data_IF_402830086758
#
_entry.id   IF_402830086758
#
_cell.length_a   1.000
_cell.length_b   1.000
_cell.length_c   1.000
_cell.angle_alpha   90.00
_cell.angle_beta   90.00
_cell.angle_gamma   90.00
#
_symmetry.space_group_name_H-M   'P 1'
#
loop_
_entity.id
_entity.type
_entity.pdbx_description
1 polymer ?
#
# COMPACT_ATOMS: atom_id res chain seq x y z
N UNK A 1 31.57 8.85 30.48
CA UNK A 1 32.21 9.11 29.40
C UNK A 1 31.61 8.10 28.38
N UNK A 2 31.04 9.13 27.21
CA UNK A 2 30.25 8.22 26.12
C UNK A 2 31.09 7.77 25.35
N UNK A 3 31.70 6.57 24.18
CA UNK A 3 32.05 6.84 23.26
C UNK A 3 30.94 6.26 22.07
N UNK A 4 31.04 6.97 21.51
CA UNK A 4 30.01 7.01 20.37
C UNK A 4 31.47 6.50 19.22
N UNK A 5 30.85 6.43 17.69
CA UNK A 5 31.78 6.21 16.32
C UNK A 5 32.81 5.37 16.59
N UNK A 6 32.03 4.02 15.60
CA UNK A 6 32.72 3.51 14.45
C UNK A 6 31.66 2.78 13.54
N UNK A 7 31.32 3.52 12.90
CA UNK A 7 30.32 3.46 11.52
C UNK A 7 30.28 4.77 10.66
N UNK A 8 30.83 5.60 10.34
CA UNK A 8 30.88 6.57 9.50
C UNK A 8 32.05 6.53 8.31
N UNK A 9 32.35 5.75 7.87
CA UNK A 9 33.15 5.60 6.49
C UNK A 9 32.72 4.76 5.39
N UNK A 10 31.72 4.15 4.45
CA UNK A 10 31.97 4.58 2.95
C UNK A 10 31.14 5.39 2.65
N UNK A 11 31.08 6.61 2.40
CA UNK A 11 31.02 7.79 1.68
C UNK A 11 31.21 8.06 0.15
N UNK A 12 30.70 6.76 -0.84
CA UNK A 12 31.48 6.66 -1.97
C UNK A 12 31.01 8.28 -2.84
N UNK A 13 31.77 9.05 -2.49
CA UNK A 13 31.30 10.28 -3.88
C UNK A 13 30.62 10.03 -5.30
N UNK A 14 31.31 8.75 -5.83
CA UNK A 14 30.46 8.34 -6.83
C UNK A 14 29.33 7.99 -6.95
N UNK A 15 28.60 7.37 -5.35
CA UNK A 15 27.31 6.96 -5.79
C UNK A 15 26.34 8.39 -5.53
N UNK A 16 27.09 9.64 -4.51
CA UNK A 16 26.27 10.28 -4.43
C UNK A 16 26.15 11.78 -6.29
N UNK A 17 27.52 11.66 -6.90
CA UNK A 17 27.26 12.18 -7.78
C UNK A 17 26.32 11.39 -9.00
N UNK A 18 25.58 10.38 -8.91
CA UNK A 18 25.24 9.26 -9.83
C UNK A 18 23.60 9.35 -9.49
N UNK A 19 23.44 9.92 -7.94
CA UNK A 19 22.27 9.96 -7.60
C UNK A 19 21.81 11.80 -7.62
N UNK A 20 23.21 12.55 -8.39
CA UNK A 20 22.84 14.19 -8.53
C UNK A 20 22.55 13.80 -9.93
N UNK A 21 22.66 12.82 -10.81
CA UNK A 21 22.45 13.19 -12.55
C UNK A 21 21.23 12.17 -12.83
N UNK A 22 20.92 11.05 -12.01
CA UNK A 22 19.95 10.58 -11.99
C UNK A 22 18.36 11.88 -11.17
N UNK A 23 19.08 12.39 -10.38
CA UNK A 23 17.76 13.40 -9.28
C UNK A 23 18.38 14.55 -9.65
N UNK A 24 18.26 15.18 -11.18
CA UNK A 24 18.54 16.64 -11.21
C UNK A 24 17.88 17.46 -9.51
N UNK A 25 18.62 17.92 -8.75
CA UNK A 25 17.94 18.95 -7.71
C UNK A 25 17.67 20.01 -9.28
N UNK A 26 16.40 20.21 -8.96
CA UNK A 26 15.52 21.19 -9.29
C UNK A 26 16.00 22.07 -8.51
N UNK A 27 16.24 23.67 -9.27
CA UNK A 27 16.76 24.51 -8.28
C UNK A 27 15.30 25.19 -7.46
N UNK A 28 14.89 26.23 -6.69
CA UNK A 28 14.03 26.42 -6.16
C UNK A 28 12.79 26.77 -7.09
N UNK A 29 12.11 26.20 -7.99
CA UNK A 29 11.14 26.00 -8.48
C UNK A 29 10.04 25.70 -7.26
N UNK A 30 9.84 26.22 -6.08
CA UNK A 30 8.49 25.79 -5.13
C UNK A 30 7.26 25.86 -5.88
N UNK A 31 7.56 24.21 -6.22
CA UNK A 31 5.94 24.36 -7.13
C UNK A 31 4.61 24.58 -5.64
N UNK A 32 4.16 25.45 -6.28
CA UNK A 32 2.86 25.68 -5.57
C UNK A 32 1.62 25.41 -5.68
N UNK A 33 0.68 24.42 -4.85
CA UNK A 33 -0.34 24.42 -5.66
C UNK A 33 -1.50 25.17 -5.35
N UNK A 34 -1.79 26.07 -6.44
CA UNK A 34 -2.79 26.79 -6.50
C UNK A 34 -4.27 26.53 -7.07
N UNK A 35 -4.97 26.63 -5.78
CA UNK A 35 -6.28 25.79 -5.58
C UNK A 35 -7.08 27.03 -5.81
N UNK A 36 -8.55 26.77 -6.94
CA UNK A 36 -9.31 27.82 -7.45
C UNK A 36 -9.71 28.47 -6.38
N UNK A 37 -10.47 29.47 -6.10
CA UNK A 37 -10.86 30.39 -5.05
C UNK A 37 -12.43 29.37 -4.92
N UNK A 38 -12.65 28.80 -5.83
CA UNK A 38 -14.24 27.93 -5.13
C UNK A 38 -14.06 26.57 -5.66
N UNK A 39 -14.29 25.66 -4.62
CA UNK A 39 -14.23 24.19 -4.44
C UNK A 39 -15.77 23.67 -4.83
N UNK A 40 -15.90 22.50 -6.24
CA UNK A 40 -17.18 22.08 -5.84
C UNK A 40 -17.32 20.45 -5.40
N UNK A 41 -18.05 21.00 -4.05
CA UNK A 41 -17.53 19.50 -3.49
C UNK A 41 -19.25 18.80 -4.08
N UNK A 42 -18.84 17.85 -4.33
CA UNK A 42 -19.58 16.75 -5.01
C UNK A 42 -20.17 16.35 -3.34
N UNK A 43 -21.42 16.12 -2.96
CA UNK A 43 -22.06 15.78 -1.84
C UNK A 43 -22.56 14.45 -2.71
N UNK A 44 -22.36 12.96 -2.40
CA UNK A 44 -23.00 11.87 -3.30
C UNK A 44 -24.00 11.52 -1.73
N UNK A 45 -25.22 12.67 -1.92
CA UNK A 45 -26.40 12.21 -1.12
C UNK A 45 -27.21 10.93 -1.63
N UNK A 46 -27.15 9.90 -0.64
CA UNK A 46 -27.87 8.47 -1.28
C UNK A 46 -29.31 8.58 -1.01
N UNK A 47 -29.85 9.39 -1.58
CA UNK A 47 -31.52 8.68 -2.30
C UNK A 47 -32.34 9.97 -3.38
N UNK A 48 -32.91 9.63 -4.36
CA UNK A 48 -34.52 9.79 -4.76
C UNK A 48 -33.99 10.42 -5.86
N UNK A 49 -34.03 9.91 -7.47
CA UNK A 49 -34.94 10.65 -8.00
C UNK A 49 -34.73 11.82 -9.12
N UNK A 50 -34.18 11.77 -10.38
CA UNK A 50 -34.85 12.83 -11.38
C UNK A 50 -34.47 14.18 -11.14
N UNK A 51 -33.60 14.41 -11.06
CA UNK A 51 -33.35 16.00 -11.59
C UNK A 51 -32.10 16.49 -12.63
N UNK A 52 -32.56 16.75 -14.13
CA UNK A 52 -31.41 16.90 -14.97
C UNK A 52 -30.31 17.56 -14.38
N UNK A 53 -28.97 16.99 -15.15
CA UNK A 53 -27.91 17.87 -14.51
C UNK A 53 -28.00 19.39 -14.44
N UNK A 54 -27.92 19.79 -13.47
CA UNK A 54 -28.03 21.62 -13.01
C UNK A 54 -26.74 21.48 -14.14
N UNK A 55 -26.82 22.40 -15.14
CA UNK A 55 -25.22 23.37 -16.01
C UNK A 55 -25.63 24.51 -15.01
N UNK A 56 -24.21 24.52 -14.19
CA UNK A 56 -24.33 25.80 -13.66
C UNK A 56 -23.67 26.57 -14.03
N UNK A 57 -24.74 27.79 -14.70
CA UNK A 57 -23.93 28.69 -15.34
C UNK A 57 -22.72 29.69 -14.65
N UNK A 58 -21.35 29.99 -15.13
CA UNK A 58 -20.37 30.59 -14.54
C UNK A 58 -20.87 31.29 -13.68
N UNK A 59 -22.11 32.09 -13.49
CA UNK A 59 -22.49 33.31 -12.65
C UNK A 59 -23.15 32.75 -11.08
N UNK A 60 -23.02 31.72 -10.82
CA UNK A 60 -23.83 31.28 -10.15
C UNK A 60 -22.59 30.89 -9.05
N UNK A 61 -21.44 31.86 -8.80
CA UNK A 61 -19.91 31.60 -7.67
C UNK A 61 -20.45 31.63 -6.31
N UNK A 62 -21.78 32.71 -5.99
CA UNK A 62 -21.79 33.08 -4.99
C UNK A 62 -22.16 32.19 -3.83
N UNK A 63 -22.97 30.89 -4.00
CA UNK A 63 -22.81 30.20 -3.11
C UNK A 63 -21.44 28.82 -2.91
N UNK A 64 -20.70 29.19 -3.37
CA UNK A 64 -19.59 28.68 -2.80
C UNK A 64 -19.20 28.57 -1.88
N UNK A 65 -18.31 28.36 -0.72
CA UNK A 65 -18.01 28.95 0.24
C UNK A 65 -16.33 29.40 -0.30
N UNK A 66 -16.32 30.48 0.37
CA UNK A 66 -14.01 31.09 -0.40
C UNK A 66 -13.26 30.58 -0.02
N UNK A 67 -12.34 29.95 -0.74
CA UNK A 67 -11.24 29.06 0.26
C UNK A 67 -10.18 30.02 0.61
N UNK A 68 -10.50 31.77 0.48
CA UNK A 68 -9.43 32.55 1.01
C UNK A 68 -9.54 32.63 2.58
N UNK A 69 -10.31 32.29 3.30
CA UNK A 69 -10.16 32.25 4.93
C UNK A 69 -9.66 30.73 5.19
N UNK A 70 -9.67 30.03 4.03
CA UNK A 70 -9.19 28.28 4.84
C UNK A 70 -7.86 28.75 5.01
N UNK A 71 -7.32 28.14 6.19
CA UNK A 71 -5.39 28.37 6.80
C UNK A 71 -5.28 27.34 7.16
N UNK A 72 -3.91 26.67 6.95
CA UNK A 72 -3.53 25.31 7.21
C UNK A 72 -2.50 25.99 8.56
N UNK A 73 -2.80 25.68 10.06
CA UNK A 73 -1.71 25.89 10.82
C UNK A 73 -0.46 24.46 11.35
N UNK A 74 0.69 25.12 11.01
CA UNK A 74 1.86 24.01 11.64
C UNK A 74 2.23 24.11 12.60
N UNK A 75 2.19 23.41 13.78
CA UNK A 75 2.33 23.42 15.19
C UNK A 75 3.63 24.34 15.41
N UNK A 76 4.71 24.63 14.39
CA UNK A 76 5.77 25.56 15.12
C UNK A 76 5.40 26.38 13.45
N UNK A 77 4.93 27.78 13.57
CA UNK A 77 4.88 28.42 12.35
C UNK A 77 3.68 29.47 12.15
N UNK A 78 3.68 30.04 11.19
CA UNK A 78 2.50 31.40 10.89
C UNK A 78 1.49 30.24 10.08
N UNK A 79 0.31 30.54 10.11
CA UNK A 79 -0.78 29.59 9.23
C UNK A 79 -0.86 30.28 8.12
N UNK A 80 -1.13 29.24 6.89
CA UNK A 80 -0.55 29.28 5.33
C UNK A 80 -2.04 29.16 5.34
N UNK A 81 -2.18 30.17 4.01
CA UNK A 81 -3.09 30.06 3.35
C UNK A 81 -3.43 28.88 2.45
N UNK A 82 -4.45 27.95 2.47
CA UNK A 82 -4.74 26.28 1.88
C UNK A 82 -4.47 27.23 -0.14
N UNK A 83 -4.87 28.30 -0.60
CA UNK A 83 -4.84 28.95 -1.74
C UNK A 83 -3.38 28.15 -2.47
N UNK A 84 -2.87 28.83 -1.36
CA UNK A 84 -1.14 28.85 -2.46
C UNK A 84 -0.31 28.20 -1.56
N UNK A 85 -0.73 26.76 -0.85
CA UNK A 85 0.32 26.32 0.11
C UNK A 85 1.22 25.46 -0.96
N UNK A 86 2.78 25.82 -0.27
CA UNK A 86 4.00 25.25 -0.88
C UNK A 86 4.10 23.65 -0.46
N UNK A 87 4.42 22.53 -1.68
CA UNK A 87 3.99 21.11 -2.14
C UNK A 87 4.60 20.47 -0.62
N UNK A 88 5.62 21.01 -0.87
CA UNK A 88 6.67 20.54 0.82
C UNK A 88 5.85 21.07 2.05
N UNK A 89 4.56 22.20 2.33
CA UNK A 89 4.58 22.43 3.47
C UNK A 89 3.18 21.30 3.47
N UNK A 90 2.91 20.96 2.24
CA UNK A 90 1.97 19.59 2.39
C UNK A 90 2.23 18.86 2.82
N UNK A 91 3.19 18.54 2.57
CA UNK A 91 3.70 17.27 2.42
C UNK A 91 4.33 16.67 3.85
N UNK A 92 5.06 18.18 4.25
CA UNK A 92 5.29 18.06 5.80
C UNK A 92 4.20 17.93 7.23
N UNK A 93 3.03 18.60 6.38
CA UNK A 93 1.84 18.44 7.60
C UNK A 93 0.57 17.66 6.91
N UNK A 94 0.87 16.83 6.39
CA UNK A 94 -0.25 15.76 6.18
C UNK A 94 -0.30 14.91 6.87
N UNK A 95 0.82 14.53 7.08
CA UNK A 95 1.07 13.89 8.01
C UNK A 95 0.94 13.78 9.49
N UNK A 96 0.88 14.79 10.10
CA UNK A 96 0.75 15.62 11.57
C UNK A 96 -0.94 14.99 11.58
N UNK A 97 -2.13 15.65 10.85
CA UNK A 97 -3.41 15.79 10.84
C UNK A 97 -3.96 14.30 10.78
N UNK A 98 -2.71 12.73 10.45
CA UNK A 98 -3.08 11.78 10.80
C UNK A 98 -3.17 11.53 12.56
N UNK A 99 -2.53 12.28 13.26
CA UNK A 99 -2.62 11.99 14.51
C UNK A 99 -3.90 12.05 15.35
N UNK A 100 -4.48 12.71 14.89
CA UNK A 100 -5.93 12.72 15.68
C UNK A 100 -6.93 11.79 14.98
N UNK A 101 -6.73 11.05 13.92
CA UNK A 101 -7.40 10.25 13.69
C UNK A 101 -7.65 9.32 14.40
N UNK A 102 -9.03 9.00 15.05
CA UNK A 102 -9.08 7.62 15.70
C UNK A 102 -8.13 6.41 15.01
N UNK A 103 -6.51 6.39 15.51
CA UNK A 103 -6.29 4.94 15.15
C UNK A 103 -6.74 3.63 15.58
N UNK A 104 -7.98 3.17 14.94
CA UNK A 104 -8.69 2.09 14.84
C UNK A 104 -7.75 0.85 14.47
N UNK A 105 -6.61 0.99 15.85
CA UNK A 105 -5.80 -0.18 15.61
C UNK A 105 -6.47 -1.88 16.43
N UNK A 106 -8.03 -1.86 15.10
CA UNK A 106 -8.16 -3.12 15.21
C UNK A 106 -7.30 -4.12 14.30
N UNK A 107 -7.33 -5.16 14.58
CA UNK A 107 -6.54 -6.24 13.61
C UNK A 107 -7.82 -6.40 12.43
N UNK A 108 -7.47 -6.25 11.09
CA UNK A 108 -5.91 -6.04 10.62
C UNK A 108 -5.20 -4.67 10.68
N UNK A 109 -4.14 -4.41 11.44
CA UNK A 109 -3.47 -3.48 11.45
C UNK A 109 -2.87 -3.00 10.18
N UNK A 110 -4.21 -1.51 9.94
CA UNK A 110 -3.96 -0.99 8.62
C UNK A 110 -2.91 0.22 8.92
N UNK A 111 -1.82 -0.15 8.77
CA UNK A 111 -0.69 0.55 7.95
C UNK A 111 -1.88 1.90 7.47
N UNK A 112 -1.51 3.45 7.41
CA UNK A 112 -2.25 4.67 6.48
C UNK A 112 -0.96 3.80 6.08
N UNK A 113 -0.87 4.20 4.10
CA UNK A 113 -0.10 4.03 3.39
C UNK A 113 0.92 5.21 3.73
N UNK A 114 0.64 6.23 4.55
CA UNK A 114 1.49 7.14 5.19
C UNK A 114 2.42 6.95 6.00
N UNK A 115 2.83 5.54 6.99
CA UNK A 115 3.33 5.51 7.82
C UNK A 115 4.11 4.16 7.58
N UNK A 116 4.38 3.85 6.46
CA UNK A 116 5.91 3.07 5.80
C UNK A 116 7.26 3.45 6.38
N UNK A 117 7.44 3.36 7.41
CA UNK A 117 9.11 3.70 7.68
C UNK A 117 10.24 3.79 6.33
N UNK A 118 10.68 4.55 6.40
CA UNK A 118 11.99 4.91 5.19
C UNK A 118 12.99 3.89 5.15
N UNK A 119 12.85 3.33 6.53
CA UNK A 119 13.55 2.04 6.29
C UNK A 119 13.37 0.49 5.90
N UNK A 120 11.96 1.04 6.02
CA UNK A 120 11.36 -0.61 5.85
C UNK A 120 11.10 -0.43 4.14
N UNK A 121 11.14 0.61 3.45
CA UNK A 121 11.28 1.02 1.89
C UNK A 121 12.40 0.41 1.28
N UNK A 122 13.67 0.75 2.42
CA UNK A 122 14.94 0.49 1.46
C UNK A 122 15.13 -0.91 1.72
N UNK A 123 14.47 -1.52 2.72
CA UNK A 123 14.74 -3.42 3.03
C UNK A 123 14.00 -3.92 1.98
N UNK A 124 12.24 -2.89 1.45
CA UNK A 124 11.64 -3.66 0.39
C UNK A 124 12.47 -3.50 -1.35
N UNK A 125 12.69 -2.49 -1.61
CA UNK A 125 13.87 -2.12 -2.60
C UNK A 125 14.82 -2.94 -2.84
N UNK A 126 15.56 -2.99 -1.65
CA UNK A 126 16.88 -4.12 -1.91
C UNK A 126 16.24 -5.51 -2.15
N UNK A 127 15.09 -6.47 -2.14
CA UNK A 127 14.76 -7.03 -2.01
C UNK A 127 15.04 -7.88 -3.89
N UNK A 128 15.71 -9.21 -3.82
CA UNK A 128 16.03 -9.63 -4.69
C UNK A 128 14.46 -10.37 -5.69
N UNK A 129 13.46 -9.63 -5.71
CA UNK A 129 12.67 -9.53 -6.21
C UNK A 129 11.83 -9.46 -7.94
N UNK A 130 11.63 -10.36 -8.68
CA UNK A 130 11.37 -10.05 -9.69
C UNK A 130 10.17 -8.33 -9.72
N UNK A 131 9.90 -8.02 -10.50
CA UNK A 131 9.10 -6.50 -10.63
C UNK A 131 7.84 -7.33 -10.34
N UNK A 132 7.33 -8.14 -10.89
CA UNK A 132 6.19 -9.22 -10.98
C UNK A 132 5.61 -9.48 -9.63
N UNK A 133 6.85 -9.79 -8.40
CA UNK A 133 6.47 -9.66 -7.28
C UNK A 133 6.65 -8.26 -6.48
N UNK A 134 7.31 -7.94 -6.94
CA UNK A 134 7.71 -5.89 -6.07
C UNK A 134 6.00 -5.21 -6.50
N UNK A 135 5.59 -5.64 -7.61
CA UNK A 135 4.67 -4.42 -8.16
C UNK A 135 3.19 -5.04 -7.12
N UNK A 136 2.52 -6.34 -7.10
CA UNK A 136 1.30 -6.12 -5.99
C UNK A 136 1.59 -6.10 -4.71
N UNK A 137 2.86 -6.99 -4.10
CA UNK A 137 3.18 -6.47 -2.59
C UNK A 137 3.35 -4.86 -2.93
N UNK A 138 4.05 -3.76 -3.61
CA UNK A 138 4.02 -2.62 -3.41
C UNK A 138 2.72 -2.05 -3.39
N UNK A 139 1.50 -2.70 -3.84
CA UNK A 139 -0.09 -2.12 -3.92
C UNK A 139 -0.50 -2.59 -2.72
N UNK A 140 -0.52 -3.53 -1.66
CA UNK A 140 -0.63 -4.34 -0.69
C UNK A 140 0.41 -2.75 0.73
N UNK A 141 1.54 -2.65 0.14
CA UNK A 141 1.95 -1.67 1.69
C UNK A 141 1.35 -0.39 1.50
N UNK A 142 0.81 0.15 0.25
CA UNK A 142 0.34 1.50 0.00
C UNK A 142 -1.19 0.95 0.11
N UNK A 143 -1.35 0.08 0.37
CA UNK A 143 -3.09 -0.39 0.41
C UNK A 143 -3.76 0.17 -1.04
N UNK A 144 -3.38 -0.35 -1.92
CA UNK A 144 -4.06 0.39 -3.53
C UNK A 144 -4.45 -1.32 -3.99
N UNK A 145 -3.92 -2.09 -3.19
CA UNK A 145 -4.71 -3.34 -4.15
C UNK A 145 -5.91 -3.14 -4.17
N UNK A 146 -6.22 -3.38 -5.25
CA UNK A 146 -7.80 -3.86 -5.72
C UNK A 146 -8.09 -5.43 -5.12
N UNK A 147 -9.41 -5.14 -3.67
CA UNK A 147 -10.09 -5.77 -3.49
C UNK A 147 -11.53 -6.24 -3.56
N UNK A 148 -12.55 -7.13 -3.74
CA UNK A 148 -13.58 -6.80 -3.57
C UNK A 148 -14.98 -6.07 -3.39
N UNK A 149 -14.42 -5.58 -1.96
CA UNK A 149 -15.14 -4.79 -1.34
C UNK A 149 -14.49 -3.19 -1.82
N UNK A 150 -13.39 -3.14 -2.06
CA UNK A 150 -13.48 -1.83 -2.60
C UNK A 150 -13.65 -1.31 -4.48
N UNK A 151 -13.35 -2.93 -4.89
CA UNK A 151 -13.85 -2.43 -6.32
C UNK A 151 -15.56 -2.38 -6.45
N UNK A 152 -16.09 -3.08 -5.56
CA UNK A 152 -17.82 -2.89 -5.30
C UNK A 152 -18.32 -1.45 -5.09
N UNK A 153 -17.26 -0.85 -4.32
CA UNK A 153 -17.40 0.79 -3.86
C UNK A 153 -17.36 1.38 -4.69
N UNK A 154 -16.21 1.54 -6.02
CA UNK A 154 -15.80 2.20 -6.66
C UNK A 154 -16.55 1.95 -8.27
N UNK A 155 -16.77 0.76 -8.56
CA UNK A 155 -17.86 0.01 -9.66
C UNK A 155 -18.17 -1.02 -9.49
N UNK A 156 -19.64 -0.45 -8.91
CA UNK A 156 -20.76 -1.74 -8.24
C UNK A 156 -21.05 -1.99 -9.71
N UNK A 157 -21.13 -1.48 -11.37
CA UNK A 157 -21.86 -2.09 -11.83
C UNK A 157 -20.65 -3.60 -13.07
N UNK A 158 -19.22 -3.28 -12.33
CA UNK A 158 -18.83 -4.32 -13.17
C UNK A 158 -18.59 -5.30 -12.19
N UNK A 159 -18.06 -4.85 -10.73
CA UNK A 159 -18.24 -5.84 -9.34
C UNK A 159 -19.14 -5.57 -8.51
N UNK A 160 -20.48 -6.59 -8.76
CA UNK A 160 -21.84 -6.33 -7.99
C UNK A 160 -22.18 -6.99 -6.46
N UNK A 161 -20.63 -7.43 -6.11
CA UNK A 161 -20.96 -7.50 -4.82
C UNK A 161 -19.51 -8.00 -4.24
N UNK A 162 -19.31 -6.98 -2.69
CA UNK A 162 -18.04 -6.63 -2.51
C UNK A 162 -17.93 -7.97 -1.47
N UNK A 163 -17.91 -9.57 -1.44
CA UNK A 163 -17.98 -10.90 -1.36
C UNK A 163 -16.97 -11.11 -1.76
N UNK A 164 -16.09 -12.12 -1.26
CA UNK A 164 -15.02 -13.26 -1.44
C UNK A 164 -16.02 -14.41 -2.54
N UNK A 165 -15.57 -14.44 -3.88
CA UNK A 165 -16.04 -15.24 -4.68
C UNK A 165 -15.53 -16.10 -3.90
N UNK A 166 -14.77 -16.85 -3.36
CA UNK A 166 -14.26 -18.43 -2.98
C UNK A 166 -14.51 -18.78 -1.12
N UNK A 167 -14.77 -17.80 -0.52
CA UNK A 167 -16.06 -18.11 0.57
C UNK A 167 -16.82 -17.16 1.13
N UNK A 168 -17.48 -16.70 0.29
CA UNK A 168 -18.31 -15.58 0.65
C UNK A 168 -18.22 -14.64 1.79
N UNK A 169 -17.54 -14.40 2.60
CA UNK A 169 -17.14 -13.43 3.51
C UNK A 169 -16.70 -11.94 3.12
N UNK A 170 -17.17 -10.73 3.83
CA UNK A 170 -16.28 -9.96 2.87
C UNK A 170 -15.02 -9.51 2.93
N UNK A 171 -14.86 -9.46 0.99
CA UNK A 171 -13.60 -9.49 1.07
C UNK A 171 -12.54 -8.32 1.50
N UNK A 172 -12.06 -7.69 2.39
CA UNK A 172 -10.89 -6.38 2.41
C UNK A 172 -9.43 -7.27 2.74
N UNK A 173 -8.83 -6.48 2.61
CA UNK A 173 -7.19 -6.36 2.34
C UNK A 173 -6.36 -7.60 2.78
N UNK A 174 -7.07 -7.90 4.03
CA UNK A 174 -6.32 -9.18 4.94
C UNK A 174 -7.23 -10.23 4.44
N UNK A 175 -8.27 -10.20 4.00
CA UNK A 175 -8.98 -11.58 3.71
C UNK A 175 -8.66 -11.76 2.50
N UNK A 176 -8.48 -10.90 1.61
CA UNK A 176 -7.63 -10.63 -0.05
C UNK A 176 -6.60 -11.69 0.19
N UNK A 177 -5.68 -11.39 1.46
CA UNK A 177 -4.27 -11.87 1.18
C UNK A 177 -3.73 -12.59 1.76
N UNK A 178 -4.50 -13.15 2.62
CA UNK A 178 -4.62 -14.05 3.63
C UNK A 178 -5.42 -14.83 4.92
N UNK A 179 -6.60 -13.81 4.84
CA UNK A 179 -7.37 -14.02 5.83
C UNK A 179 -8.79 -14.97 5.32
N UNK A 180 -8.38 -15.77 3.82
CA UNK A 180 -9.77 -16.14 3.19
C UNK A 180 -9.83 -17.85 2.96
N UNK A 181 -9.99 -18.65 4.22
CA UNK A 181 -9.90 -19.90 4.27
C UNK A 181 -9.16 -21.30 2.94
N UNK A 182 -10.10 -20.49 1.98
CA UNK A 182 -9.44 -21.04 0.46
C UNK A 182 -8.43 -21.22 0.10
N UNK A 183 -7.75 -19.69 0.66
CA UNK A 183 -6.47 -19.02 -0.11
C UNK A 183 -5.83 -19.83 1.38
N UNK A 184 -5.88 -19.67 1.89
CA UNK A 184 -5.23 -20.26 3.29
C UNK A 184 -4.59 -21.96 3.26
N UNK A 185 -5.37 -22.33 2.50
CA UNK A 185 -5.07 -24.23 2.47
C UNK A 185 -3.80 -23.91 1.07
N UNK A 186 -3.43 -22.61 0.03
CA UNK A 186 -2.70 -22.87 -0.19
C UNK A 186 -1.49 -22.35 0.29
N UNK A 187 -1.66 -20.96 1.03
CA UNK A 187 -0.66 -20.36 2.33
C UNK A 187 0.00 -21.68 2.65
N UNK A 188 -0.56 -22.62 3.43
CA UNK A 188 -0.05 -23.75 4.27
C UNK A 188 0.71 -24.46 3.02
N UNK A 189 0.13 -25.06 2.51
CA UNK A 189 0.93 -25.72 1.48
C UNK A 189 2.55 -25.02 1.01
N UNK A 190 2.37 -24.10 0.60
CA UNK A 190 3.36 -23.30 0.06
C UNK A 190 4.23 -22.93 1.15
N UNK A 191 4.00 -22.88 2.41
CA UNK A 191 4.90 -22.27 3.60
C UNK A 191 5.31 -23.94 3.88
N UNK A 192 4.83 -25.13 3.84
CA UNK A 192 5.30 -26.52 3.95
C UNK A 192 6.42 -26.74 3.11
N UNK A 193 6.39 -26.13 1.50
CA UNK A 193 7.32 -26.06 0.41
C UNK A 193 8.57 -25.74 0.50
N UNK A 194 8.82 -24.11 0.99
CA UNK A 194 9.39 -23.73 1.36
C UNK A 194 9.93 -23.69 2.76
N UNK A 195 9.80 -24.52 3.79
CA UNK A 195 10.03 -25.00 4.66
C UNK A 195 10.28 -23.71 6.15
N UNK A 196 9.08 -23.16 5.80
CA UNK A 196 8.60 -22.32 6.49
C UNK A 196 7.14 -21.99 7.60
N UNK A 197 7.21 -23.50 7.69
CA UNK A 197 5.24 -23.59 8.94
C UNK A 197 6.33 -23.54 10.11
N UNK A 198 7.36 -23.54 10.24
CA UNK A 198 7.78 -23.24 12.11
C UNK A 198 7.30 -22.11 12.29
N UNK A 199 8.41 -21.48 11.30
CA UNK A 199 8.02 -19.90 11.60
C UNK A 199 6.52 -18.49 11.46
N UNK A 200 5.82 -19.49 10.31
CA UNK A 200 4.82 -18.37 10.16
C UNK A 200 3.55 -19.62 11.05
N UNK A 201 2.55 -19.44 11.53
CA UNK A 201 1.86 -20.73 12.23
C UNK A 201 0.44 -19.95 12.03
N UNK A 202 0.21 -18.47 11.92
CA UNK A 202 -1.24 -17.89 12.23
C UNK A 202 -1.25 -17.49 10.69
N UNK A 203 -2.52 -16.92 10.32
CA UNK A 203 -2.54 -15.54 9.46
C UNK A 203 -2.27 -14.53 9.42
N UNK A 204 -2.08 -13.97 10.71
CA UNK A 204 -1.64 -13.03 11.28
C UNK A 204 0.07 -12.59 11.27
N UNK A 205 0.57 -13.69 11.61
CA UNK A 205 2.17 -13.70 11.59
C UNK A 205 2.57 -13.35 10.24
N UNK A 206 1.87 -14.49 9.03
CA UNK A 206 2.08 -13.63 7.88
C UNK A 206 1.65 -12.14 7.29
N UNK A 207 0.75 -11.94 7.90
CA UNK A 207 0.13 -10.78 7.40
C UNK A 207 1.42 -9.56 7.72
N UNK A 208 1.62 -10.02 9.31
CA UNK A 208 2.92 -8.71 10.10
C UNK A 208 3.89 -9.32 8.85
N UNK A 209 4.22 -10.22 9.07
CA UNK A 209 5.64 -10.23 7.86
C UNK A 209 5.36 -9.07 6.77
N UNK A 210 4.57 -9.39 5.99
CA UNK A 210 4.23 -8.91 4.75
C UNK A 210 3.71 -7.47 4.91
N UNK A 211 3.34 -6.55 5.80
CA UNK A 211 3.17 -5.40 6.24
C UNK A 211 4.09 -4.37 6.91
N UNK A 212 5.19 -5.17 8.23
CA UNK A 212 6.02 -4.62 8.88
C UNK A 212 7.49 -5.24 8.41
N UNK A 213 7.56 -6.38 8.11
CA UNK A 213 8.96 -7.32 7.69
C UNK A 213 9.20 -7.55 8.82
N UNK A 214 8.62 -7.46 10.17
CA UNK A 214 9.21 -8.05 10.89
C UNK A 214 8.38 -9.64 11.78
N UNK A 215 9.40 -10.45 12.30
CA UNK A 215 8.67 -11.81 12.80
C UNK A 215 7.92 -10.81 14.34
N UNK A 216 6.67 -11.87 13.94
CA UNK A 216 5.86 -11.25 15.34
C UNK A 216 6.27 -12.19 16.49
N UNK A 217 7.41 -13.16 16.45
CA UNK A 217 7.33 -13.84 18.05
C UNK A 217 8.54 -13.00 18.54
N UNK A 218 9.59 -12.18 17.96
CA UNK A 218 10.79 -11.61 18.35
C UNK A 218 10.49 -10.15 18.29
N UNK A 219 10.29 -9.31 17.43
CA UNK A 219 10.31 -8.68 16.50
C UNK A 219 11.72 -8.25 15.67
N UNK A 220 12.35 -9.40 15.63
CA UNK A 220 13.54 -9.26 14.67
C UNK A 220 12.62 -8.92 13.20
N UNK A 221 14.07 -8.54 12.25
CA UNK A 221 13.82 -8.20 11.19
C UNK A 221 13.95 -9.73 10.46
N UNK A 222 13.03 -10.12 9.29
CA UNK A 222 12.75 -11.12 8.79
C UNK A 222 14.25 -10.87 7.46
N UNK A 223 14.62 -12.31 7.40
CA UNK A 223 15.89 -12.42 6.52
C UNK A 223 15.03 -12.00 5.40
N UNK A 224 16.69 -11.79 4.51
CA UNK A 224 15.98 -11.60 2.65
C UNK A 224 15.40 -12.68 2.29
N UNK A 225 16.15 -14.07 2.60
CA UNK A 225 15.64 -15.26 1.90
C UNK A 225 13.93 -15.50 1.94
N UNK A 226 13.79 -15.41 3.05
CA UNK A 226 12.46 -15.71 3.78
C UNK A 226 11.12 -13.95 3.06
N UNK A 227 12.13 -13.34 3.56
CA UNK A 227 11.08 -12.09 2.58
C UNK A 227 10.91 -12.16 1.19
N UNK A 228 11.44 -13.29 0.31
CA UNK A 228 11.52 -13.16 -0.91
C UNK A 228 10.52 -14.56 -0.68
N UNK A 229 10.59 -15.76 -0.12
CA UNK A 229 9.71 -16.62 -0.42
C UNK A 229 8.18 -15.94 -0.33
N UNK A 230 8.41 -15.13 0.84
CA UNK A 230 6.77 -14.24 1.55
C UNK A 230 6.52 -13.97 0.09
N UNK A 231 7.23 -13.28 -0.47
CA UNK A 231 6.76 -12.34 -1.76
C UNK A 231 6.24 -13.21 -3.04
N UNK A 232 7.31 -14.19 -3.30
CA UNK A 232 6.77 -15.05 -3.95
C UNK A 232 5.05 -16.11 -4.65
N UNK A 233 5.32 -16.47 -2.57
CA UNK A 233 3.87 -17.20 -2.37
C UNK A 233 2.63 -15.92 -2.48
N UNK A 234 3.01 -14.76 -2.00
CA UNK A 234 1.99 -13.79 -2.09
C UNK A 234 1.73 -13.37 -3.81
N UNK A 235 3.06 -13.54 -4.88
CA UNK A 235 2.61 -13.03 -5.86
C UNK A 235 1.90 -14.57 -6.56
N UNK A 236 1.61 -15.74 -6.11
CA UNK A 236 1.13 -16.81 -6.25
C UNK A 236 -0.05 -16.88 -6.33
N UNK A 237 -0.91 -16.36 -5.11
CA UNK A 237 -1.74 -15.81 -4.70
C UNK A 237 -2.18 -14.71 -5.98
N UNK A 238 -2.01 -13.61 -5.42
CA UNK A 238 -2.21 -12.16 -6.69
C UNK A 238 -2.63 -13.26 -7.80
N UNK A 239 -1.76 -13.60 -8.72
CA UNK A 239 -2.11 -13.86 -9.81
C UNK A 239 -3.11 -15.00 -10.08
N UNK A 240 -3.36 -16.23 -9.59
CA UNK A 240 -4.25 -17.34 -9.40
C UNK A 240 -5.53 -16.07 -8.94
N UNK A 241 -5.78 -15.06 -7.59
CA UNK A 241 -6.90 -14.92 -7.39
C UNK A 241 -7.59 -13.78 -8.79
N UNK A 242 -7.20 -13.46 -9.65
CA UNK A 242 -7.49 -11.75 -10.57
C UNK A 242 -7.46 -13.06 -11.95
N UNK A 243 -6.72 -14.18 -12.11
CA UNK A 243 -7.34 -15.43 -13.28
C UNK A 243 -8.28 -15.81 -12.75
N UNK A 244 -8.93 -16.20 -11.92
CA UNK A 244 -9.95 -16.70 -11.29
C UNK A 244 -11.17 -15.65 -11.51
N UNK A 245 -11.02 -14.33 -11.13
CA UNK A 245 -11.84 -12.76 -11.41
C UNK A 245 -12.13 -12.88 -12.78
N UNK A 246 -10.86 -12.95 -13.41
CA UNK A 246 -11.13 -12.43 -15.03
C UNK A 246 -11.45 -13.50 -16.12
N UNK A 247 -11.15 -14.79 -15.93
CA UNK A 247 -11.58 -15.57 -16.80
C UNK A 247 -12.60 -16.75 -15.97
N UNK A 248 -13.34 -16.41 -14.96
CA UNK A 248 -14.52 -16.26 -14.21
C UNK A 248 -14.34 -18.32 -14.22
N UNK A 249 -13.13 -18.63 -13.50
CA UNK A 249 -12.36 -20.12 -12.89
C UNK A 249 -13.06 -19.84 -11.80
N UNK A 250 -12.76 -21.12 -11.08
CA UNK A 250 -12.90 -21.36 -9.72
C UNK A 250 -11.29 -21.56 -9.20
N UNK A 251 -11.02 -21.21 -7.99
CA UNK A 251 -9.93 -21.33 -7.13
C UNK A 251 -9.18 -22.91 -7.47
N UNK A 252 -7.83 -22.82 -8.02
CA UNK A 252 -7.16 -24.01 -8.05
C UNK A 252 -5.85 -24.50 -7.10
N UNK A 253 -6.00 -25.09 -6.46
CA UNK A 253 -4.61 -25.17 -5.07
C UNK A 253 -3.34 -25.56 -6.50
N UNK A 254 -3.72 -26.49 -7.20
CA UNK A 254 -2.70 -27.18 -8.35
C UNK A 254 -2.17 -26.34 -9.13
N UNK A 255 -2.81 -25.40 -9.80
CA UNK A 255 -2.08 -24.13 -10.57
C UNK A 255 -1.82 -22.78 -9.32
N UNK A 256 -2.03 -23.09 -8.25
CA UNK A 256 -1.73 -21.80 -7.41
C UNK A 256 -0.01 -22.08 -7.43
N UNK A 257 -0.05 -23.51 -6.55
CA UNK A 257 1.58 -24.23 -6.51
C UNK A 257 1.98 -24.12 -7.90
N UNK A 258 1.78 -24.58 -8.95
CA UNK A 258 2.28 -24.96 -9.99
C UNK A 258 3.38 -23.32 -10.40
N UNK A 259 2.54 -21.84 -10.17
CA UNK A 259 2.99 -20.83 -10.48
C UNK A 259 3.89 -20.74 -9.11
N UNK A 260 4.01 -20.98 -8.47
CA UNK A 260 5.31 -20.82 -7.35
C UNK A 260 6.30 -21.74 -7.66
N UNK A 261 6.24 -23.11 -8.39
CA UNK A 261 7.36 -23.67 -8.35
C UNK A 261 8.16 -23.36 -9.82
N UNK A 262 7.14 -22.04 -11.01
CA UNK A 262 8.06 -22.06 -11.99
C UNK A 262 8.78 -20.52 -11.60
N UNK A 263 8.41 -19.96 -10.25
CA UNK A 263 9.10 -19.00 -9.56
C UNK A 263 10.57 -19.53 -8.79
N UNK A 264 11.12 -21.22 -8.39
CA UNK A 264 11.26 -21.45 -7.48
C UNK A 264 12.63 -21.25 -7.52
N UNK A 265 13.87 -21.48 -9.12
CA UNK A 265 14.91 -20.93 -9.19
C UNK A 265 15.23 -19.13 -8.93
N UNK A 266 14.12 -18.43 -8.80
CA UNK A 266 14.14 -17.03 -8.52
C UNK A 266 14.87 -16.87 -6.72
N UNK A 267 14.35 -18.23 -6.28
CA UNK A 267 14.43 -17.65 -4.42
C UNK A 267 15.05 -18.77 -4.37
N UNK A 268 15.69 -19.60 -4.34
CA UNK A 268 16.90 -20.76 -3.68
C UNK A 268 18.23 -21.07 -4.99
N UNK A 269 18.97 -19.86 -5.38
CA UNK A 269 19.90 -20.09 -5.96
C UNK A 269 20.63 -21.16 -5.83
N UNK A 270 21.15 -21.66 -5.25
CA UNK A 270 21.98 -22.57 -4.55
C UNK A 270 22.13 -24.22 -4.23
N UNK A 271 20.68 -24.67 -4.97
CA UNK A 271 20.39 -26.26 -4.74
C UNK A 271 20.48 -26.76 -6.01
N UNK A 272 20.82 -26.20 -7.27
CA UNK A 272 21.33 -27.48 -7.93
C UNK A 272 22.46 -27.71 -8.17
#
# INVERSE_FOLDING_TARGET
>A
MRKRSLFNEVSSTKLKAIARELFPSAGPSEATLQLPTFFCCYQNTPEQGAYPPVLFSPRDSDWLPSSSHWLLRPRYGKSIAIRSVPLQAIRRNWNKLLEDIPQTIHPPLRLPAEIILSSVWKTFWALPLPQAAITPWWRLLHNSIGVASKLFRWNPTSFPSPLCRFCTEVEDTFHFVVGCPTKWVFWSAALAEMNLTSCFKTSEDIWTALVTFQDTADNLQIDTTTMCQLGFIFLAVWKQHWRCVFDDTPWSLSAALALLQQNRHLVLPDLE
#
